data_IF_915204940874
#
_entry.id   IF_915204940874
#
_cell.length_a   1.000
_cell.length_b   1.000
_cell.length_c   1.000
_cell.angle_alpha   90.00
_cell.angle_beta   90.00
_cell.angle_gamma   90.00
#
_symmetry.space_group_name_H-M   'P 1'
#
loop_
_entity.id
_entity.type
_entity.pdbx_description
1 polymer ?
#
# COMPACT_ATOMS: atom_id res chain seq x y z
N UNK A 1 7.71 -14.76 -14.62
CA UNK A 1 6.31 -14.67 -15.61
C UNK A 1 6.36 -16.39 -16.03
N UNK A 2 5.67 -17.34 -15.16
CA UNK A 2 5.54 -18.70 -15.79
C UNK A 2 4.97 -18.90 -16.98
N UNK A 3 5.27 -19.83 -17.88
CA UNK A 3 4.65 -20.34 -19.35
C UNK A 3 3.85 -20.99 -18.70
N UNK A 4 2.42 -21.21 -19.62
CA UNK A 4 1.45 -21.81 -20.06
C UNK A 4 1.41 -23.54 -19.86
N UNK A 5 1.46 -24.08 -18.80
CA UNK A 5 1.57 -25.60 -18.57
C UNK A 5 2.69 -25.30 -17.43
N UNK A 6 3.05 -24.79 -16.96
CA UNK A 6 4.24 -25.24 -15.41
C UNK A 6 3.18 -25.19 -14.67
N UNK A 7 4.06 -26.35 -13.81
CA UNK A 7 3.24 -26.86 -12.97
C UNK A 7 3.35 -25.85 -11.09
N UNK A 8 2.75 -25.52 -10.42
CA UNK A 8 2.63 -24.97 -9.63
C UNK A 8 3.59 -24.73 -8.70
N UNK A 9 4.20 -26.14 -8.49
CA UNK A 9 5.71 -25.96 -7.57
C UNK A 9 6.97 -25.84 -8.26
N UNK A 10 6.83 -25.21 -9.22
CA UNK A 10 7.82 -24.57 -9.85
C UNK A 10 8.17 -23.12 -9.34
N UNK A 11 7.05 -22.83 -9.32
CA UNK A 11 6.93 -21.20 -8.97
C UNK A 11 8.06 -20.59 -7.67
N UNK A 12 8.36 -19.16 -8.23
CA UNK A 12 9.48 -18.88 -7.39
C UNK A 12 8.70 -18.39 -6.06
N UNK A 13 9.25 -19.07 -4.78
CA UNK A 13 9.19 -18.49 -3.12
C UNK A 13 8.43 -16.92 -3.14
N UNK A 14 7.29 -16.45 -2.73
CA UNK A 14 7.16 -15.48 -2.68
C UNK A 14 6.47 -15.09 -1.12
N UNK A 15 7.04 -13.96 -0.43
CA UNK A 15 6.75 -13.60 0.39
C UNK A 15 6.11 -12.54 0.37
N UNK A 16 4.79 -12.10 1.16
CA UNK A 16 3.73 -10.70 1.17
C UNK A 16 4.47 -10.60 2.93
N UNK A 17 4.99 -9.80 3.23
CA UNK A 17 5.13 -9.07 4.67
C UNK A 17 4.30 -8.21 4.90
N UNK A 18 3.73 -7.90 5.92
CA UNK A 18 2.50 -6.56 6.71
C UNK A 18 3.34 -6.80 8.11
N UNK A 19 3.42 -5.19 8.13
CA UNK A 19 4.55 -4.95 9.37
C UNK A 19 3.35 -4.05 10.12
N UNK A 20 2.25 -4.31 10.59
CA UNK A 20 1.71 -3.93 11.31
C UNK A 20 1.75 -2.66 12.73
N UNK A 21 0.64 -1.39 12.81
CA UNK A 21 0.95 -0.73 13.82
C UNK A 21 0.34 -1.32 15.12
N UNK A 22 -1.03 -2.17 15.33
CA UNK A 22 -1.66 -2.96 15.93
C UNK A 22 -1.76 -4.39 15.67
N UNK A 23 -1.84 -5.41 16.56
CA UNK A 23 -2.14 -6.54 16.93
C UNK A 23 -3.55 -6.84 15.74
N UNK A 24 -3.37 -7.36 14.20
CA UNK A 24 -4.64 -7.71 13.50
C UNK A 24 -5.49 -9.17 13.91
N UNK A 25 -4.31 -9.96 14.49
CA UNK A 25 -4.82 -11.38 14.50
C UNK A 25 -5.69 -11.63 15.54
N UNK A 26 -4.86 -10.67 17.23
CA UNK A 26 -5.35 -10.44 18.38
C UNK A 26 -4.77 -11.63 19.20
N UNK A 27 -3.75 -12.65 18.99
CA UNK A 27 -3.03 -13.68 19.50
C UNK A 27 -1.95 -13.03 20.66
N UNK A 28 -1.68 -11.67 20.23
CA UNK A 28 -0.06 -11.31 21.25
C UNK A 28 0.91 -11.63 20.77
N UNK A 29 0.59 -12.23 19.30
CA UNK A 29 2.55 -13.03 19.07
C UNK A 29 3.00 -12.05 17.90
N UNK A 30 4.22 -12.09 18.14
CA UNK A 30 5.11 -11.18 17.36
C UNK A 30 5.52 -11.22 16.03
N UNK A 31 5.36 -12.36 15.70
CA UNK A 31 5.07 -12.74 13.98
C UNK A 31 3.26 -13.97 13.70
N UNK A 32 3.16 -13.92 12.95
CA UNK A 32 2.07 -14.69 12.46
C UNK A 32 2.38 -15.09 10.73
N UNK A 33 2.54 -16.64 10.86
CA UNK A 33 2.62 -17.19 9.30
C UNK A 33 1.07 -17.52 8.62
N UNK A 34 0.78 -16.92 7.63
CA UNK A 34 -0.26 -17.80 6.65
C UNK A 34 0.13 -17.96 5.90
N UNK A 35 -0.61 -19.52 6.05
CA UNK A 35 -0.93 -20.54 4.41
C UNK A 35 -1.89 -20.76 3.93
N UNK A 36 -2.43 -21.18 2.73
CA UNK A 36 -3.48 -22.04 2.12
C UNK A 36 -3.73 -23.27 2.40
N UNK A 37 -4.46 -23.47 2.63
CA UNK A 37 -5.05 -24.85 2.97
C UNK A 37 -6.26 -25.16 1.84
N UNK A 38 -6.66 -26.10 1.07
CA UNK A 38 -7.44 -26.68 0.31
C UNK A 38 -8.18 -27.10 1.63
N UNK A 39 -9.49 -26.44 1.17
CA UNK A 39 -10.89 -26.91 1.96
C UNK A 39 -10.98 -28.51 2.48
N UNK A 40 -11.28 -28.60 0.31
CA UNK A 40 -11.61 -30.34 0.56
C UNK A 40 -10.97 -31.43 1.11
N UNK A 41 -9.82 -31.29 1.19
CA UNK A 41 -8.96 -32.13 1.45
C UNK A 41 -8.40 -31.94 3.12
N UNK A 42 -7.84 -30.38 3.61
CA UNK A 42 -7.15 -30.53 4.62
C UNK A 42 -5.76 -30.33 4.22
N UNK A 43 -5.08 -30.08 3.26
CA UNK A 43 -3.83 -30.24 2.78
C UNK A 43 -3.54 -28.94 2.59
N UNK A 44 -1.93 -28.52 2.63
CA UNK A 44 -1.28 -27.75 2.34
C UNK A 44 -1.33 -27.21 0.74
N UNK A 45 -1.50 -25.86 0.47
CA UNK A 45 -1.69 -26.07 -1.35
C UNK A 45 -0.48 -25.51 -1.79
N UNK A 46 0.44 -25.61 -1.09
CA UNK A 46 2.08 -25.11 -1.54
C UNK A 46 2.85 -24.74 -2.65
N UNK A 47 2.15 -23.41 -3.07
CA UNK A 47 1.94 -22.97 -4.16
C UNK A 47 2.98 -21.27 -3.79
N UNK A 48 3.98 -21.99 -3.16
CA UNK A 48 5.71 -20.94 -2.75
C UNK A 48 5.19 -20.21 -2.57
N UNK A 49 3.73 -19.38 -1.64
CA UNK A 49 2.82 -18.10 -1.38
C UNK A 49 2.90 -17.85 -0.04
N UNK A 50 4.02 -17.25 0.64
CA UNK A 50 4.11 -16.51 1.74
C UNK A 50 3.10 -15.15 2.95
N UNK A 51 2.86 -15.60 3.35
CA UNK A 51 1.91 -14.50 4.17
C UNK A 51 2.24 -14.18 5.60
N UNK A 52 3.08 -13.03 5.87
CA UNK A 52 3.77 -12.83 6.92
C UNK A 52 3.25 -11.24 7.98
N UNK A 53 2.41 -11.95 8.86
CA UNK A 53 2.06 -10.48 9.74
C UNK A 53 2.89 -10.44 10.33
N UNK A 54 3.51 -9.23 11.06
CA UNK A 54 4.41 -9.09 12.29
C UNK A 54 3.80 -7.70 13.64
N UNK A 55 3.54 -8.06 14.21
CA UNK A 55 3.43 -6.99 15.49
C UNK A 55 4.01 -5.76 15.55
N UNK A 56 4.08 -4.90 15.43
CA UNK A 56 5.39 -3.74 15.69
C UNK A 56 5.49 -3.37 17.03
N UNK A 57 3.99 -3.94 17.77
CA UNK A 57 4.00 -3.40 19.40
C UNK A 57 5.10 -4.45 20.23
N UNK A 58 5.34 -5.27 19.45
CA UNK A 58 5.78 -6.39 20.58
C UNK A 58 7.68 -6.04 20.09
N UNK A 59 8.30 -4.99 21.33
CA UNK A 59 9.96 -4.80 20.53
C UNK A 59 10.46 -4.96 22.07
N UNK A 60 10.59 -6.73 21.85
CA UNK A 60 11.17 -7.21 22.96
C UNK A 60 12.89 -6.90 22.62
N UNK A 61 13.61 -7.69 23.17
CA UNK A 61 14.96 -7.62 23.16
C UNK A 61 15.43 -9.17 22.16
N UNK A 62 14.30 -9.59 21.38
CA UNK A 62 14.77 -10.60 20.34
C UNK A 62 15.12 -9.64 19.08
N UNK A 63 15.89 -10.29 18.01
CA UNK A 63 15.87 -9.70 16.34
C UNK A 63 14.75 -9.01 15.89
N UNK A 64 13.74 -9.58 15.97
CA UNK A 64 13.18 -8.63 15.61
C UNK A 64 12.14 -7.76 16.68
N UNK A 65 11.98 -7.43 17.62
CA UNK A 65 11.58 -7.28 18.63
C UNK A 65 12.31 -5.69 18.59
N UNK A 66 13.86 -5.63 18.22
CA UNK A 66 14.90 -4.94 17.95
C UNK A 66 14.40 -3.86 16.71
N UNK A 67 14.06 -5.14 15.78
CA UNK A 67 13.99 -4.11 14.45
C UNK A 67 12.68 -3.17 14.51
N UNK A 68 11.71 -3.80 15.01
CA UNK A 68 10.47 -3.36 15.53
C UNK A 68 10.43 -1.61 16.35
N UNK A 69 11.20 -2.15 17.31
CA UNK A 69 11.60 -0.39 18.12
C UNK A 69 12.75 0.20 17.22
N UNK A 70 13.75 -0.38 16.01
CA UNK A 70 14.33 0.70 14.81
C UNK A 70 13.38 1.43 14.00
N UNK A 71 12.25 0.78 13.82
CA UNK A 71 11.12 1.19 12.52
C UNK A 71 10.46 2.18 13.45
N UNK A 72 10.12 2.67 14.73
CA UNK A 72 9.85 3.23 15.65
C UNK A 72 10.59 4.62 16.15
N UNK A 73 11.55 4.10 16.24
CA UNK A 73 12.75 5.20 16.70
C UNK A 73 12.95 6.86 15.45
N UNK A 74 12.63 7.48 15.81
CA UNK A 74 13.36 9.02 15.36
C UNK A 74 14.18 9.26 15.73
N UNK A 75 15.27 8.68 16.61
CA UNK A 75 16.45 9.21 16.81
C UNK A 75 17.76 7.85 16.49
N UNK A 76 18.50 8.16 15.41
CA UNK A 76 19.31 7.10 15.01
C UNK A 76 20.51 6.77 16.21
N UNK A 77 20.63 7.65 16.57
CA UNK A 77 21.67 7.14 18.41
C UNK A 77 20.90 6.26 18.89
N UNK A 78 19.72 5.90 18.68
CA UNK A 78 18.60 5.15 20.01
C UNK A 78 18.50 3.72 19.21
N UNK A 79 18.72 3.30 18.13
CA UNK A 79 18.97 2.28 17.14
C UNK A 79 19.65 1.41 17.44
N UNK A 80 19.07 0.07 17.37
CA UNK A 80 19.88 -1.34 17.24
C UNK A 80 20.58 -1.56 16.06
N UNK A 81 20.29 -1.25 15.08
CA UNK A 81 21.11 -2.06 13.96
C UNK A 81 21.59 -0.02 13.14
N UNK A 82 23.17 -0.88 13.05
CA UNK A 82 23.42 0.66 12.78
C UNK A 82 23.20 1.03 11.07
N UNK A 83 22.67 -0.05 10.26
CA UNK A 83 22.35 0.27 8.88
C UNK A 83 21.30 1.24 8.87
N UNK A 84 20.35 0.41 9.83
CA UNK A 84 19.38 1.78 9.70
C UNK A 84 19.51 3.03 10.26
N UNK A 85 20.58 3.15 11.78
CA UNK A 85 20.79 4.43 12.19
C UNK A 85 21.72 5.23 11.34
N UNK A 86 22.48 4.82 10.44
CA UNK A 86 22.87 5.35 9.11
C UNK A 86 21.75 5.83 7.96
N UNK A 87 21.38 4.86 7.29
CA UNK A 87 19.94 6.00 6.41
C UNK A 87 19.26 6.82 7.18
N UNK A 88 19.07 6.74 8.27
CA UNK A 88 17.94 7.69 9.54
C UNK A 88 18.96 9.10 9.48
N UNK A 89 20.14 8.63 9.79
CA UNK A 89 20.82 9.84 9.78
C UNK A 89 21.23 10.94 8.15
N UNK A 90 21.46 9.79 7.87
CA UNK A 90 21.83 10.35 6.41
C UNK A 90 20.28 10.88 5.85
N UNK A 91 18.90 10.88 5.65
CA UNK A 91 17.93 11.21 5.62
C UNK A 91 17.66 12.32 6.44
N UNK A 92 18.24 12.55 7.62
CA UNK A 92 17.36 13.43 9.06
C UNK A 92 18.80 14.44 9.02
N UNK A 93 20.05 14.29 8.50
CA UNK A 93 20.95 15.09 9.05
C UNK A 93 22.43 15.69 7.91
N UNK A 94 22.23 15.27 7.23
CA UNK A 94 23.06 15.49 5.78
C UNK A 94 22.24 15.98 4.84
N UNK A 95 22.82 17.18 4.37
CA UNK A 95 22.44 17.68 3.66
C UNK A 95 21.78 17.49 2.14
N UNK A 96 22.44 16.58 1.80
CA UNK A 96 22.14 15.85 0.61
C UNK A 96 20.55 14.82 0.75
N UNK A 97 20.83 13.82 1.62
CA UNK A 97 19.69 13.31 2.43
C UNK A 97 18.35 13.78 2.32
N UNK A 98 18.55 15.09 2.71
CA UNK A 98 17.31 16.27 3.75
C UNK A 98 17.20 16.68 2.10
N UNK A 99 17.49 16.73 1.22
CA UNK A 99 17.12 17.21 0.30
C UNK A 99 16.44 16.71 -0.42
N UNK A 100 16.81 15.23 -1.15
CA UNK A 100 16.34 13.87 -1.25
C UNK A 100 14.81 13.88 -0.59
N UNK A 101 14.65 13.56 0.73
CA UNK A 101 13.30 13.42 1.89
C UNK A 101 12.18 14.54 1.07
N UNK A 102 12.74 16.04 1.64
CA UNK A 102 12.09 17.24 1.20
C UNK A 102 10.95 17.28 -0.19
N UNK A 103 12.12 16.63 -1.16
CA UNK A 103 11.59 16.82 -2.78
C UNK A 103 10.66 15.40 -2.26
N UNK A 104 10.95 14.05 -2.25
CA UNK A 104 9.66 13.24 -2.16
C UNK A 104 8.39 13.53 -0.91
N UNK A 105 8.69 14.43 -0.31
CA UNK A 105 7.22 14.32 0.57
C UNK A 105 6.95 15.82 -0.10
N UNK A 106 7.55 16.41 -1.09
CA UNK A 106 6.32 17.17 -1.86
C UNK A 106 6.04 16.89 -3.02
N UNK A 107 6.28 15.35 -3.59
CA UNK A 107 5.83 14.75 -4.87
C UNK A 107 4.79 14.13 -4.37
N UNK A 108 4.90 13.58 -2.98
CA UNK A 108 3.69 12.76 -2.82
C UNK A 108 2.46 13.38 -2.15
N UNK A 109 2.90 15.08 -2.16
CA UNK A 109 2.13 15.71 -1.21
C UNK A 109 0.93 16.56 -2.38
N UNK A 110 2.09 16.92 -3.55
CA UNK A 110 1.33 16.98 -5.07
C UNK A 110 0.86 15.80 -5.66
N UNK A 111 1.18 14.53 -5.40
CA UNK A 111 0.24 13.37 -6.40
C UNK A 111 -1.05 13.24 -4.94
N UNK A 112 -0.95 13.02 -3.69
CA UNK A 112 -1.84 13.37 -2.59
C UNK A 112 -2.97 14.25 -3.12
N UNK A 113 -2.90 15.77 -3.29
CA UNK A 113 -3.61 16.94 -3.68
C UNK A 113 -4.49 16.62 -5.33
N UNK A 114 -3.61 16.56 -6.27
CA UNK A 114 -4.25 15.68 -7.57
C UNK A 114 -4.91 14.27 -7.62
N UNK A 115 -5.03 13.33 -6.65
CA UNK A 115 -5.96 12.32 -6.52
C UNK A 115 -7.14 12.77 -5.79
N UNK A 116 -6.76 13.38 -5.06
CA UNK A 116 -8.00 14.33 -4.25
C UNK A 116 -8.99 15.09 -5.45
N UNK A 117 -8.26 15.96 -6.07
CA UNK A 117 -8.76 16.51 -6.88
C UNK A 117 -9.90 15.91 -8.18
N UNK A 118 -8.87 14.87 -8.45
CA UNK A 118 -10.07 14.22 -9.38
C UNK A 118 -10.85 13.28 -8.83
N UNK A 119 -10.89 12.89 -7.35
CA UNK A 119 -11.92 11.97 -6.81
C UNK A 119 -13.00 13.24 -7.06
N UNK A 120 -12.75 14.62 -6.31
CA UNK A 120 -13.86 15.40 -6.18
C UNK A 120 -14.38 15.87 -8.11
N UNK A 121 -13.72 15.86 -8.89
CA UNK A 121 -14.39 15.92 -9.98
C UNK A 121 -15.27 14.56 -11.03
N UNK A 122 -14.82 13.39 -10.21
CA UNK A 122 -15.38 12.25 -10.41
C UNK A 122 -16.79 12.31 -9.88
N UNK A 123 -16.76 12.62 -8.89
CA UNK A 123 -17.82 12.65 -7.86
C UNK A 123 -18.61 13.46 -8.09
N UNK A 124 -18.65 14.89 -8.72
CA UNK A 124 -19.06 15.58 -9.52
C UNK A 124 -19.82 15.68 -10.85
N UNK A 125 -19.27 15.04 -11.34
CA UNK A 125 -19.71 14.14 -12.71
C UNK A 125 -20.90 13.19 -12.45
N UNK A 126 -20.70 12.56 -11.53
CA UNK A 126 -21.46 11.55 -11.09
C UNK A 126 -22.67 12.09 -10.67
N UNK A 127 -23.37 12.96 -10.17
CA UNK A 127 -24.21 13.97 -9.44
C UNK A 127 -24.43 14.71 -10.79
N UNK A 128 -23.82 15.51 -12.02
CA UNK A 128 -24.36 15.81 -13.12
C UNK A 128 -25.20 14.94 -14.08
N UNK A 129 -24.29 13.63 -13.64
CA UNK A 129 -25.15 13.07 -14.87
C UNK A 129 -26.46 12.18 -14.16
N UNK A 130 -26.16 11.93 -12.79
CA UNK A 130 -27.74 12.11 -12.26
C UNK A 130 -28.61 12.98 -12.45
N UNK A 131 -28.24 14.36 -12.30
CA UNK A 131 -29.40 15.30 -12.48
C UNK A 131 -30.07 15.16 -14.13
N UNK A 132 -29.12 14.47 -15.41
CA UNK A 132 -29.59 14.03 -16.58
C UNK A 132 -29.91 15.56 -17.33
N UNK A 133 -29.78 16.99 -17.00
CA UNK A 133 -29.70 17.76 -17.19
C UNK A 133 -28.27 19.17 -18.22
N UNK A 134 -27.44 18.12 -18.05
CA UNK A 134 -26.01 18.59 -18.95
C UNK A 134 -25.91 17.53 -19.78
N UNK A 135 -25.48 17.66 -20.89
CA UNK A 135 -24.59 16.74 -21.89
C UNK A 135 -23.42 16.20 -21.30
N UNK A 136 -22.69 15.32 -21.73
CA UNK A 136 -21.26 15.20 -21.37
C UNK A 136 -20.71 15.72 -21.50
N UNK A 137 -20.03 16.57 -22.93
CA UNK A 137 -19.24 17.20 -23.26
C UNK A 137 -19.34 18.58 -21.92
N UNK A 138 -20.86 19.12 -22.02
CA UNK A 138 -20.77 20.50 -20.75
C UNK A 138 -20.31 19.94 -19.30
N UNK A 139 -20.28 18.32 -19.07
CA UNK A 139 -19.79 18.03 -17.93
C UNK A 139 -18.28 17.74 -17.67
N UNK A 140 -17.93 17.12 -18.92
CA UNK A 140 -16.58 17.20 -19.15
C UNK A 140 -15.62 18.88 -18.71
N UNK A 141 -16.09 19.33 -19.75
CA UNK A 141 -15.73 20.82 -19.37
C UNK A 141 -15.69 21.24 -17.59
N UNK A 142 -17.00 21.01 -17.11
CA UNK A 142 -17.22 21.77 -15.89
C UNK A 142 -16.23 21.04 -14.76
N UNK A 143 -15.82 19.77 -15.00
CA UNK A 143 -15.81 18.72 -14.36
C UNK A 143 -13.66 18.50 -14.40
N UNK A 144 -13.46 19.46 -15.67
CA UNK A 144 -12.32 19.20 -16.07
C UNK A 144 -11.50 17.93 -16.27
N UNK A 145 -12.79 16.58 -16.41
CA UNK A 145 -12.57 15.28 -16.97
C UNK A 145 -12.73 15.51 -18.55
N UNK A 146 -11.92 14.38 -19.31
CA UNK A 146 -11.79 13.92 -20.54
C UNK A 146 -13.79 13.32 -20.93
N UNK A 147 -13.93 13.67 -22.37
CA UNK A 147 -14.98 13.30 -22.40
C UNK A 147 -15.20 11.69 -22.28
N UNK A 148 -14.65 10.48 -22.60
CA UNK A 148 -13.97 9.47 -22.29
C UNK A 148 -14.31 9.08 -20.94
N UNK A 149 -13.88 9.70 -20.33
CA UNK A 149 -14.04 9.40 -18.20
C UNK A 149 -15.21 9.68 -17.95
N UNK A 150 -16.10 10.67 -18.41
CA UNK A 150 -17.06 11.11 -18.58
C UNK A 150 -18.14 9.65 -18.87
N UNK A 151 -17.85 9.56 -19.89
CA UNK A 151 -18.74 8.05 -20.65
C UNK A 151 -18.76 6.84 -20.05
N UNK A 152 -17.18 6.70 -19.44
CA UNK A 152 -16.97 5.65 -18.61
C UNK A 152 -17.89 5.80 -16.73
N UNK A 153 -17.72 6.80 -16.65
CA UNK A 153 -18.59 6.90 -15.25
C UNK A 153 -19.76 6.75 -15.31
N UNK A 154 -20.54 7.09 -16.38
CA UNK A 154 -21.69 6.90 -17.12
C UNK A 154 -21.90 5.75 -17.51
N UNK A 155 -21.27 4.63 -18.18
CA UNK A 155 -21.42 3.47 -18.19
C UNK A 155 -21.41 2.61 -16.76
N UNK A 156 -20.60 2.53 -15.77
CA UNK A 156 -20.48 1.94 -14.34
C UNK A 156 -21.49 2.02 -13.84
N UNK A 157 -22.41 3.33 -13.62
CA UNK A 157 -23.68 3.45 -13.05
C UNK A 157 -24.60 2.61 -13.58
N UNK A 158 -24.94 2.14 -15.11
CA UNK A 158 -25.75 1.65 -15.97
C UNK A 158 -25.71 -0.21 -15.72
N UNK A 159 -25.05 -0.51 -14.79
CA UNK A 159 -24.39 -1.80 -14.80
C UNK A 159 -24.31 -2.25 -13.43
N UNK A 160 -25.01 -1.58 -11.99
CA UNK A 160 -24.82 -1.59 -11.07
C UNK A 160 -26.53 -1.69 -10.39
#
# INVERSE_FOLDING_TARGET
>A
MTEPGEQYQNLNETYVVFITENDVLGENLPIYHVDRIIRETGKMFNDQSHIIYVNSQIRDETALGKLMHDFTCTNAKDMYYEVLADRVHYFKEDEKGVAIMCKAMEDMRNEAAREAEKMKAIRMARLMIEDGKLSYEDIAMYTELTLEEVEKIALEKKSA
#
